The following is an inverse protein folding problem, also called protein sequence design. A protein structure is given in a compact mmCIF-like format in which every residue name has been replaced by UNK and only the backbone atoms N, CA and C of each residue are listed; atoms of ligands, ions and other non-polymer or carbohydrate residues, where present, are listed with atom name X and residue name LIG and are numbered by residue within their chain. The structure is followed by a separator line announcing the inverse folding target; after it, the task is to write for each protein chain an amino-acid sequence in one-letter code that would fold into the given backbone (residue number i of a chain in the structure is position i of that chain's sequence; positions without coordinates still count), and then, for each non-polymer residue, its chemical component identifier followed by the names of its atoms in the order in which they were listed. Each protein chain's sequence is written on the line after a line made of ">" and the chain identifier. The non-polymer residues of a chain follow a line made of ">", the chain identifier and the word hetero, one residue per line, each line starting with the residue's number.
data_IF_951320623659
#
_entry.id   IF_951320623659
#
_cell.length_a   1.000
_cell.length_b   1.000
_cell.length_c   1.000
_cell.angle_alpha   90.00
_cell.angle_beta   90.00
_cell.angle_gamma   90.00
#
_symmetry.space_group_name_H-M   'P 1'
#
loop_
_entity.id
_entity.type
_entity.pdbx_description
1 polymer ?
#
# COMPACT_ATOMS: atom_id res chain seq x y z
N UNK A 1 21.36 -4.04 10.59
CA UNK A 1 21.36 -3.83 9.39
C UNK A 1 20.18 -2.99 8.72
N UNK A 2 20.06 -2.09 7.50
CA UNK A 2 19.62 -1.17 7.07
C UNK A 2 18.05 -1.61 6.84
N UNK A 3 17.23 -1.08 7.69
CA UNK A 3 15.94 -1.28 7.22
C UNK A 3 15.37 -0.60 6.03
N UNK A 4 15.67 0.52 5.54
CA UNK A 4 16.03 1.19 4.12
C UNK A 4 16.36 0.86 3.22
N UNK A 5 17.33 -0.31 3.53
CA UNK A 5 18.08 -1.14 2.41
C UNK A 5 17.05 -2.58 1.99
N UNK A 6 15.86 -2.62 3.36
CA UNK A 6 15.33 -3.30 3.23
C UNK A 6 14.12 -3.70 1.88
N UNK A 7 13.06 -2.50 2.61
CA UNK A 7 12.24 -1.61 2.19
C UNK A 7 12.54 -1.19 0.15
N UNK A 8 14.44 -1.25 0.39
CA UNK A 8 14.00 -0.33 -1.27
C UNK A 8 14.50 -1.70 -1.91
N UNK A 9 15.25 -2.81 -1.48
CA UNK A 9 15.36 -4.12 -2.12
C UNK A 9 13.75 -4.80 -2.44
N UNK A 10 12.65 -4.41 -1.56
CA UNK A 10 11.54 -5.14 -1.36
C UNK A 10 10.51 -4.25 -2.76
N UNK A 11 11.01 -2.76 -2.69
CA UNK A 11 10.20 -2.07 -3.79
C UNK A 11 10.43 -2.62 -5.53
N UNK A 12 12.47 -2.97 -5.03
CA UNK A 12 12.84 -3.19 -6.45
C UNK A 12 12.29 -4.76 -7.10
N UNK A 13 12.18 -5.27 -5.92
CA UNK A 13 11.13 -6.87 -6.65
C UNK A 13 10.02 -6.61 -7.15
N UNK A 14 9.50 -5.74 -6.12
CA UNK A 14 8.05 -5.38 -6.23
C UNK A 14 7.42 -4.94 -8.22
N UNK A 15 8.67 -3.68 -8.64
CA UNK A 15 8.80 -3.37 -9.91
C UNK A 15 9.48 -4.56 -10.99
N UNK A 16 10.10 -5.38 -10.34
CA UNK A 16 10.58 -6.43 -11.66
C UNK A 16 9.62 -7.15 -11.32
N UNK A 17 8.63 -7.94 -10.63
CA UNK A 17 7.87 -8.79 -10.69
C UNK A 17 6.36 -8.89 -11.58
N UNK A 18 6.62 -6.98 -11.40
CA UNK A 18 4.96 -6.37 -12.26
C UNK A 18 5.43 -5.93 -13.46
N UNK A 19 6.93 -5.89 -14.17
CA UNK A 19 7.50 -5.39 -15.58
C UNK A 19 7.20 -5.96 -16.53
N UNK A 20 6.98 -7.16 -16.59
CA UNK A 20 6.15 -8.04 -17.68
C UNK A 20 4.66 -7.40 -17.74
N UNK A 21 4.20 -6.19 -17.78
CA UNK A 21 3.03 -5.86 -18.17
C UNK A 21 3.15 -4.53 -18.47
N UNK A 22 2.91 -4.22 -20.12
CA UNK A 22 3.13 -3.19 -20.78
C UNK A 22 1.70 -2.65 -20.29
N UNK A 23 2.56 -1.22 -20.37
CA UNK A 23 0.85 -0.39 -20.77
C UNK A 23 0.43 -0.45 -21.81
N UNK A 24 -0.96 -0.53 -21.97
CA UNK A 24 -1.47 -0.75 -23.31
C UNK A 24 -1.69 0.43 -23.86
N UNK A 25 -1.41 0.21 -25.52
CA UNK A 25 -1.21 1.47 -26.25
C UNK A 25 -3.04 2.13 -26.04
N UNK A 26 -3.70 1.20 -25.94
CA UNK A 26 -5.20 2.29 -25.75
C UNK A 26 -5.51 1.39 -24.52
N UNK A 27 -6.22 2.44 -23.63
CA UNK A 27 -6.90 2.02 -22.60
C UNK A 27 -8.45 1.59 -22.65
N UNK A 28 -8.93 0.83 -21.95
CA UNK A 28 -10.45 0.73 -21.71
C UNK A 28 -10.95 2.16 -21.00
N UNK A 29 -11.40 3.07 -21.13
CA UNK A 29 -12.87 4.29 -19.94
C UNK A 29 -13.80 4.24 -20.22
N UNK A 30 -14.75 3.93 -19.37
CA UNK A 30 -15.93 4.56 -19.12
C UNK A 30 -15.72 6.33 -19.56
N UNK A 31 -16.56 6.35 -20.80
CA UNK A 31 -16.53 8.03 -21.56
C UNK A 31 -17.13 8.98 -20.55
N UNK A 32 -17.83 8.51 -19.23
CA UNK A 32 -18.49 9.54 -18.64
C UNK A 32 -17.98 10.07 -16.98
N UNK A 33 -16.92 8.87 -17.25
CA UNK A 33 -16.31 8.87 -15.45
C UNK A 33 -14.68 9.07 -15.86
N UNK A 34 -14.08 9.08 -16.82
CA UNK A 34 -12.49 8.98 -16.93
C UNK A 34 -12.57 10.36 -18.29
N UNK A 35 -11.79 11.05 -18.06
CA UNK A 35 -11.54 12.57 -19.08
C UNK A 35 -10.54 12.13 -19.11
N UNK A 36 -9.99 12.19 -20.56
CA UNK A 36 -8.84 12.55 -21.58
C UNK A 36 -8.03 12.86 -20.56
N UNK A 37 -7.69 13.80 -20.09
CA UNK A 37 -6.58 14.77 -19.33
C UNK A 37 -6.46 13.41 -18.32
N UNK A 38 -7.16 12.88 -17.71
CA UNK A 38 -6.92 12.09 -16.42
C UNK A 38 -5.90 10.70 -16.95
N UNK A 39 -6.28 10.32 -18.17
CA UNK A 39 -5.46 9.19 -19.24
C UNK A 39 -4.63 10.09 -19.74
N UNK A 40 -4.04 11.12 -20.36
CA UNK A 40 -3.14 11.67 -20.40
C UNK A 40 -1.64 12.10 -19.21
N UNK A 41 -2.33 12.27 -18.39
CA UNK A 41 -1.71 12.48 -17.08
C UNK A 41 -0.98 11.08 -16.46
N UNK A 42 -1.49 10.09 -16.41
CA UNK A 42 -0.89 8.39 -16.23
C UNK A 42 -0.08 7.99 -17.07
N UNK A 43 -0.18 8.86 -18.07
CA UNK A 43 1.26 8.50 -19.09
C UNK A 43 2.17 9.68 -19.72
N UNK A 44 2.03 10.71 -18.54
CA UNK A 44 2.87 11.72 -19.01
C UNK A 44 4.10 11.45 -18.77
N UNK A 45 4.69 10.22 -18.21
CA UNK A 45 6.02 9.95 -17.49
C UNK A 45 6.45 8.66 -17.40
N UNK A 46 7.47 8.56 -17.69
CA UNK A 46 7.65 6.41 -17.10
C UNK A 46 7.00 6.19 -15.39
N UNK A 47 6.66 5.11 -15.24
CA UNK A 47 5.89 4.66 -14.57
C UNK A 47 6.53 5.37 -13.08
N UNK A 48 7.76 4.79 -12.50
CA UNK A 48 8.46 5.65 -11.72
C UNK A 48 8.42 6.70 -11.20
N UNK A 49 8.03 8.14 -12.10
CA UNK A 49 8.21 9.35 -12.32
C UNK A 49 7.26 9.71 -11.97
N UNK A 50 5.59 9.07 -12.22
CA UNK A 50 4.32 9.47 -11.87
C UNK A 50 3.98 9.69 -10.82
N UNK A 51 3.28 11.26 -10.26
CA UNK A 51 3.15 11.96 -9.01
C UNK A 51 1.86 10.90 -8.45
N UNK A 52 1.58 10.93 -7.21
CA UNK A 52 0.26 10.86 -6.68
C UNK A 52 -0.64 11.07 -7.16
N UNK A 53 -0.96 12.67 -7.31
CA UNK A 53 -1.96 13.03 -8.12
C UNK A 53 -2.03 12.84 -9.53
N UNK A 54 -1.05 12.71 -10.62
CA UNK A 54 -1.56 11.70 -11.87
C UNK A 54 -2.43 10.71 -11.50
N UNK A 55 -2.08 9.75 -10.42
CA UNK A 55 -2.54 8.23 -10.42
C UNK A 55 -3.39 8.44 -9.36
N UNK A 56 -4.07 9.37 -8.31
CA UNK A 56 -4.89 9.75 -7.40
C UNK A 56 -6.33 9.17 -8.34
N UNK A 57 -6.68 9.51 -9.40
CA UNK A 57 -8.12 9.09 -10.04
C UNK A 57 -7.75 7.77 -10.55
N UNK A 58 -7.01 6.98 -11.40
CA UNK A 58 -6.63 5.88 -11.24
C UNK A 58 -6.91 4.71 -10.13
N UNK A 59 -6.34 5.04 -9.19
CA UNK A 59 -6.53 4.62 -7.87
C UNK A 59 -7.81 4.56 -7.54
N UNK A 60 -8.84 5.46 -7.55
CA UNK A 60 -10.07 5.28 -7.52
C UNK A 60 -10.73 4.47 -8.26
N UNK A 61 -10.72 4.83 -9.76
CA UNK A 61 -11.39 3.88 -10.74
C UNK A 61 -10.74 2.95 -11.72
N UNK A 62 -10.04 2.12 -11.19
CA UNK A 62 -9.11 1.33 -12.09
C UNK A 62 -10.10 -0.23 -11.84
N UNK A 63 -10.19 -1.03 -12.52
CA UNK A 63 -11.07 -2.48 -12.55
C UNK A 63 -12.57 -2.04 -12.89
N UNK A 64 -13.07 -0.87 -12.91
CA UNK A 64 -14.47 -0.64 -12.44
C UNK A 64 -14.75 0.40 -14.15
N UNK A 65 -13.51 1.33 -13.63
CA UNK A 65 -14.27 2.34 -15.23
C UNK A 65 -13.08 2.62 -15.87
N UNK A 66 -12.00 2.20 -15.29
CA UNK A 66 -10.55 2.60 -16.33
C UNK A 66 -10.11 1.30 -16.27
N UNK A 67 -9.36 0.83 -17.66
CA UNK A 67 -8.59 -0.24 -17.55
C UNK A 67 -8.77 -1.76 -17.34
N UNK A 68 -7.90 -2.48 -17.91
CA UNK A 68 -8.46 -4.12 -17.74
C UNK A 68 -7.39 -4.44 -16.25
N UNK A 69 -7.09 -6.22 -15.66
CA UNK A 69 -6.48 -6.37 -14.92
C UNK A 69 -4.65 -6.27 -15.64
N UNK A 70 -4.53 -6.16 -16.74
CA UNK A 70 -3.20 -6.11 -17.18
C UNK A 70 -2.25 -4.73 -16.55
N UNK A 71 -3.53 -3.36 -16.95
CA UNK A 71 -2.63 -2.09 -16.49
C UNK A 71 -3.25 -1.97 -15.49
N UNK A 72 -4.24 -2.50 -14.33
CA UNK A 72 -3.53 -2.61 -13.40
C UNK A 72 -2.78 -2.94 -12.72
N UNK A 73 -2.55 -3.94 -12.71
CA UNK A 73 -0.87 -5.07 -12.59
C UNK A 73 0.63 -3.84 -13.24
N UNK A 74 0.15 -3.13 -14.06
CA UNK A 74 1.16 -1.86 -14.79
C UNK A 74 1.46 -1.13 -13.51
N UNK A 75 0.40 -0.09 -13.16
CA UNK A 75 0.75 0.22 -12.47
C UNK A 75 0.47 0.40 -10.95
N UNK A 76 -0.08 -1.22 -10.59
CA UNK A 76 0.07 -1.46 -9.30
C UNK A 76 1.07 -1.40 -8.20
N UNK A 77 2.77 -1.59 -8.46
CA UNK A 77 4.33 -1.09 -8.45
C UNK A 77 4.03 0.39 -7.68
N UNK A 78 3.49 1.01 -8.67
CA UNK A 78 3.83 2.88 -8.30
C UNK A 78 2.55 3.00 -7.20
N UNK A 79 1.53 2.51 -7.11
CA UNK A 79 0.19 2.67 -6.36
C UNK A 79 0.60 2.42 -4.87
N UNK A 80 1.52 1.51 -4.99
CA UNK A 80 1.70 0.66 -3.51
C UNK A 80 2.87 1.64 -3.05
N UNK A 81 4.02 2.24 -3.95
CA UNK A 81 5.12 2.74 -3.53
C UNK A 81 4.79 4.37 -2.72
N UNK A 82 2.89 4.50 -3.94
CA UNK A 82 3.00 6.19 -3.11
C UNK A 82 2.13 6.00 -1.87
N UNK A 83 1.66 5.11 -1.68
CA UNK A 83 0.77 4.47 -0.49
C UNK A 83 2.16 4.28 0.83
N UNK A 84 2.71 3.83 0.55
CA UNK A 84 4.13 3.54 1.50
C UNK A 84 4.94 4.82 1.64
N UNK A 85 5.19 5.64 1.04
CA UNK A 85 5.70 6.76 1.11
C UNK A 85 4.47 8.19 1.43
N UNK A 86 3.25 8.20 2.14
CA UNK A 86 2.40 8.87 2.28
C UNK A 86 1.44 9.69 1.61
N UNK A 87 2.12 9.34 0.18
CA UNK A 87 1.87 10.33 -0.99
C UNK A 87 0.10 9.94 -1.46
N UNK A 88 -0.36 9.09 -0.85
CA UNK A 88 -2.13 8.88 -1.30
C UNK A 88 -2.35 8.19 0.11
N UNK A 89 -3.54 8.73 0.32
CA UNK A 89 -4.21 8.19 1.93
C UNK A 89 -5.15 7.19 2.13
N UNK A 90 -5.18 7.07 2.83
CA UNK A 90 -5.46 5.46 4.07
C UNK A 90 -7.08 5.18 3.11
N UNK A 91 -7.60 5.82 2.20
CA UNK A 91 -9.03 5.45 1.69
C UNK A 91 -8.50 4.68 0.15
N UNK A 92 -7.66 5.42 -0.29
CA UNK A 92 -6.58 4.77 -1.36
C UNK A 92 -5.89 3.67 -1.21
N UNK A 93 -5.75 3.57 -0.06
CA UNK A 93 -5.09 2.04 0.35
C UNK A 93 -6.41 0.68 0.58
N UNK A 94 -7.17 1.38 1.71
CA UNK A 94 -7.93 0.65 1.44
C UNK A 94 -9.04 -0.12 0.19
N UNK A 95 -8.86 1.02 -0.72
CA UNK A 95 -9.86 0.63 -2.00
C UNK A 95 -8.55 -0.42 -2.69
N UNK A 96 -7.61 -0.06 -2.88
CA UNK A 96 -6.41 -0.73 -3.53
C UNK A 96 -6.13 -1.90 -2.95
N UNK A 97 -6.46 -1.97 -2.18
CA UNK A 97 -6.24 -3.45 -1.13
C UNK A 97 -7.53 -4.57 -1.34
N UNK A 98 -8.57 -3.98 -1.44
CA UNK A 98 -9.96 -4.43 -1.76
C UNK A 98 -9.76 -5.19 -3.26
N UNK A 99 -8.74 -4.23 -3.91
CA UNK A 99 -8.58 -4.75 -5.50
C UNK A 99 -7.80 -5.89 -5.93
N UNK A 100 -6.64 -6.04 -4.81
CA UNK A 100 -5.92 -7.10 -4.98
C UNK A 100 -6.24 -8.39 -4.34
N UNK A 101 -7.31 -7.74 -2.73
CA UNK A 101 -7.39 -9.41 -2.04
C UNK A 101 -8.38 -9.82 -2.97
N UNK A 102 -9.34 -9.39 -3.61
CA UNK A 102 -10.13 -9.92 -4.92
C UNK A 102 -9.55 -11.09 -5.84
N UNK A 103 -8.40 -10.84 -6.01
CA UNK A 103 -7.62 -11.70 -7.00
C UNK A 103 -6.40 -11.78 -7.10
N UNK A 104 -5.59 -12.19 -5.98
CA UNK A 104 -3.98 -11.94 -5.98
C UNK A 104 -3.91 -13.41 -6.27
N UNK A 105 -4.44 -14.43 -5.00
CA UNK A 105 -4.38 -15.70 -5.27
C UNK A 105 -4.49 -16.42 -6.62
N UNK A 106 -4.63 -15.88 -7.31
CA UNK A 106 -4.60 -16.49 -8.72
C UNK A 106 -3.54 -15.60 -9.51
N UNK A 107 -2.99 -15.06 -8.74
CA UNK A 107 -1.17 -14.58 -9.50
C UNK A 107 -0.35 -15.74 -9.60
N UNK A 108 0.52 -15.05 -10.33
CA UNK A 108 2.00 -15.90 -10.06
C UNK A 108 2.55 -15.99 -8.75
N UNK A 109 3.15 -17.26 -8.05
CA UNK A 109 3.84 -16.80 -7.07
C UNK A 109 4.80 -15.69 -7.15
N UNK A 110 5.56 -15.51 -7.95
CA UNK A 110 6.62 -14.26 -8.09
C UNK A 110 5.89 -13.25 -7.81
N UNK A 111 4.91 -13.00 -7.74
CA UNK A 111 3.72 -11.02 -8.26
C UNK A 111 3.43 -11.43 -6.55
N UNK A 112 2.82 -12.31 -5.50
CA UNK A 112 2.28 -12.77 -4.70
C UNK A 112 3.13 -12.60 -3.69
N UNK A 113 4.80 -13.22 -3.79
CA UNK A 113 5.67 -12.82 -2.97
C UNK A 113 6.12 -11.55 -2.89
N UNK A 114 6.35 -10.62 -4.28
CA UNK A 114 6.51 -9.26 -4.17
C UNK A 114 5.42 -8.18 -3.62
N UNK A 115 4.74 -8.89 -3.47
CA UNK A 115 3.33 -7.75 -2.73
C UNK A 115 3.96 -7.67 -1.13
N UNK A 116 3.73 -9.21 -0.77
CA UNK A 116 4.04 -9.57 0.91
C UNK A 116 5.13 -9.18 1.05
N UNK A 117 6.57 -9.26 0.20
CA UNK A 117 7.66 -8.65 0.48
C UNK A 117 7.96 -7.38 0.95
N UNK A 118 6.67 -6.95 0.36
CA UNK A 118 6.87 -5.15 0.60
C UNK A 118 6.25 -4.85 1.41
N UNK A 119 5.23 -5.54 1.43
CA UNK A 119 3.54 -5.00 2.71
C UNK A 119 4.56 -4.93 3.97
N UNK A 120 5.38 -6.85 4.41
CA UNK A 120 6.31 -6.74 5.53
C UNK A 120 7.35 -5.96 5.65
N UNK A 121 8.27 -5.36 4.46
CA UNK A 121 9.54 -4.44 4.48
C UNK A 121 8.86 -3.42 5.77
N UNK A 122 7.77 -2.84 4.62
CA UNK A 122 7.19 -1.59 5.32
C UNK A 122 6.29 -1.90 6.85
N UNK A 123 5.96 -2.58 6.99
CA UNK A 123 5.32 -3.19 8.56
C UNK A 123 6.45 -3.13 9.63
N UNK A 124 7.70 -3.95 9.23
CA UNK A 124 8.68 -3.62 9.99
C UNK A 124 9.65 -2.49 10.05
N UNK A 125 9.48 -1.29 9.03
CA UNK A 125 9.92 -0.23 9.24
C UNK A 125 8.81 1.20 10.37
N UNK A 126 7.54 0.72 9.82
CA UNK A 126 6.33 1.45 10.11
C UNK A 126 6.80 1.01 11.97
N UNK A 127 6.59 0.01 12.56
CA UNK A 127 6.52 -0.74 13.82
C UNK A 127 8.16 -0.49 14.05
N UNK A 128 9.55 -0.49 13.82
CA UNK A 128 10.31 -0.12 14.50
C UNK A 128 10.77 1.66 15.03
N UNK A 129 10.16 2.30 13.80
CA UNK A 129 10.09 3.71 13.59
C UNK A 129 9.13 4.08 14.97
N UNK A 130 7.67 3.03 15.19
CA UNK A 130 6.61 3.59 16.40
C UNK A 130 7.24 3.63 17.84
N UNK A 131 8.29 2.37 17.54
CA UNK A 131 8.72 1.96 19.05
C UNK A 131 9.95 2.71 19.04
N UNK A 132 11.22 3.07 18.40
CA UNK A 132 11.71 3.97 18.64
C UNK A 132 11.20 5.19 19.44
N UNK A 133 9.33 5.91 18.66
CA UNK A 133 9.25 6.92 19.02
C UNK A 133 8.75 6.64 20.33
N UNK A 134 8.34 6.00 20.46
CA UNK A 134 7.55 5.31 22.25
C UNK A 134 8.52 5.29 23.10
N UNK A 135 9.52 4.85 22.94
CA UNK A 135 11.00 4.49 23.77
C UNK A 135 11.69 5.87 24.00
N UNK A 136 11.68 6.55 22.91
CA UNK A 136 12.69 8.23 23.02
C UNK A 136 11.26 8.93 23.94
N UNK A 137 10.04 8.51 24.14
CA UNK A 137 9.01 9.69 24.54
C UNK A 137 8.84 9.28 25.88
N UNK A 138 9.20 7.87 26.33
CA UNK A 138 9.02 7.23 27.47
C UNK A 138 9.69 5.88 27.76
N UNK A 139 10.75 5.67 27.82
CA UNK A 139 12.12 5.00 28.27
C UNK A 139 11.43 3.74 29.28
N UNK A 140 10.32 4.09 30.21
CA UNK A 140 9.96 3.27 30.77
C UNK A 140 8.54 2.25 30.33
N UNK A 141 7.93 2.58 29.64
CA UNK A 141 6.83 2.03 28.41
C UNK A 141 6.90 0.67 28.84
N UNK A 142 7.83 0.26 28.74
CA UNK A 142 7.92 -1.51 28.33
C UNK A 142 8.17 -2.19 29.64
N UNK A 143 8.40 -1.49 31.01
CA UNK A 143 8.63 -2.02 32.21
C UNK A 143 6.70 -1.99 33.24
N UNK A 144 6.25 -1.14 32.66
CA UNK A 144 5.19 -1.36 33.11
C UNK A 144 3.95 -2.66 32.33
N UNK A 145 4.10 -3.49 32.90
CA UNK A 145 3.22 -5.04 32.53
C UNK A 145 1.91 -4.07 32.47
N UNK A 146 0.89 -4.93 32.19
CA UNK A 146 -0.32 -4.67 32.51
C UNK A 146 -1.03 -4.15 33.56
N UNK A 147 -0.85 -3.09 34.12
CA UNK A 147 -1.70 -3.35 35.84
C UNK A 147 -2.90 -3.88 36.16
N UNK A 148 -2.80 -5.07 36.60
CA UNK A 148 -3.91 -5.62 36.65
C UNK A 148 -5.17 -4.99 37.55
N UNK A 149 -5.89 -4.41 37.46
CA UNK A 149 -7.29 -3.68 37.97
C UNK A 149 -7.76 -4.87 38.75
N UNK A 150 -7.61 -4.42 39.52
CA UNK A 150 -7.89 -4.98 41.06
C UNK A 150 -9.20 -4.73 41.23
N UNK A 151 -10.68 -5.34 40.36
CA UNK A 151 -11.57 -5.47 40.81
C UNK A 151 -11.52 -5.56 42.54
N UNK A 152 -12.34 -4.48 43.36
CA UNK A 152 -12.98 -4.71 44.59
C UNK A 152 -14.57 -4.98 44.18
N UNK A 153 -14.39 -6.45 45.07
CA UNK A 153 -16.04 -7.13 45.07
C UNK A 153 -16.50 -5.86 46.17
N UNK A 154 -17.88 -5.47 45.78
CA UNK A 154 -18.23 -4.32 47.12
C UNK A 154 -19.07 -5.61 48.02
N UNK A 155 -18.35 -5.58 49.14
CA UNK A 155 -19.21 -6.07 50.39
C UNK A 155 -21.11 -5.70 50.24
N UNK A 156 -21.41 -7.08 50.64
CA UNK A 156 -23.12 -6.97 50.52
C UNK A 156 -23.17 -6.59 52.06
N UNK A 157 -23.66 -5.54 52.42
CA UNK A 157 -24.46 -5.34 53.60
C UNK A 157 -25.59 -5.86 54.06
N UNK A 158 -26.38 -6.54 55.09
CA UNK A 158 -26.83 -7.44 56.04
C UNK A 158 -28.27 -7.23 55.77
#
# INVERSE_FOLDING_TARGET
>A
MDTLSDLDHALEALYAAFSRYPLPAKTEVCGHCVSDEQVRATRAAPLRMLTASALEPYAWKALYTWGDVQEFKHYLPRLLELLILEELDGLHARSLMLRVGVRWQSWPKSEQEAVIGTVGAWWRQVIRVTLETALNRDPQRLRRGPTAGRRRVGERKP
#
